data_IF_246636228250
#
_entry.id   IF_246636228250
#
_cell.length_a   1.000
_cell.length_b   1.000
_cell.length_c   1.000
_cell.angle_alpha   90.00
_cell.angle_beta   90.00
_cell.angle_gamma   90.00
#
_symmetry.space_group_name_H-M   'P 1'
#
loop_
_entity.id
_entity.type
_entity.pdbx_description
1 polymer ?
#
# COMPACT_ATOMS: atom_id res chain seq x y z
N UNK A 1 -24.65 -11.65 1.35
CA UNK A 1 -25.26 -11.17 -0.04
C UNK A 1 -23.84 -10.61 -0.59
N UNK A 2 -23.97 -10.62 -2.20
CA UNK A 2 -22.98 -11.07 -2.80
C UNK A 2 -21.19 -11.41 -2.54
N UNK A 3 -20.80 -12.35 -2.68
CA UNK A 3 -20.93 -14.03 -2.88
C UNK A 3 -19.36 -14.47 -3.84
N UNK A 4 -18.35 -13.93 -3.63
CA UNK A 4 -17.37 -14.49 -4.28
C UNK A 4 -15.83 -14.63 -2.82
N UNK A 5 -16.31 -15.62 -2.90
CA UNK A 5 -14.95 -15.75 -1.64
C UNK A 5 -13.25 -15.57 -2.67
N UNK A 6 -13.25 -16.26 -3.43
CA UNK A 6 -11.79 -16.39 -4.40
C UNK A 6 -12.45 -15.92 -5.57
N UNK A 7 -12.20 -14.32 -5.70
CA UNK A 7 -11.83 -13.82 -7.47
C UNK A 7 -10.68 -14.19 -8.20
N UNK A 8 -9.47 -14.28 -7.43
CA UNK A 8 -8.81 -15.15 -8.33
C UNK A 8 -8.20 -16.40 -8.74
N UNK A 9 -9.21 -17.27 -8.27
CA UNK A 9 -9.89 -18.58 -8.89
C UNK A 9 -10.77 -18.44 -10.05
N UNK A 10 -11.39 -17.54 -9.85
CA UNK A 10 -12.24 -17.15 -10.96
C UNK A 10 -11.82 -16.85 -12.45
N UNK A 11 -10.91 -15.98 -12.49
CA UNK A 11 -10.03 -15.74 -13.39
C UNK A 11 -8.21 -15.48 -13.57
N UNK A 12 -8.15 -16.58 -14.40
CA UNK A 12 -6.74 -16.79 -14.23
C UNK A 12 -5.55 -15.14 -14.38
N UNK A 13 -6.14 -14.70 -15.65
CA UNK A 13 -5.46 -13.52 -15.88
C UNK A 13 -5.53 -12.40 -14.85
N UNK A 14 -6.64 -12.34 -13.77
CA UNK A 14 -6.19 -11.84 -12.63
C UNK A 14 -5.24 -12.40 -11.81
N UNK A 15 -5.44 -13.70 -11.39
CA UNK A 15 -4.86 -13.77 -10.16
C UNK A 15 -2.98 -13.82 -10.78
N UNK A 16 -2.72 -14.22 -12.08
CA UNK A 16 -1.33 -13.50 -12.33
C UNK A 16 -0.84 -12.15 -12.20
N UNK A 17 -1.90 -11.34 -12.88
CA UNK A 17 -1.60 -10.28 -12.85
C UNK A 17 -1.32 -9.58 -10.74
N UNK A 18 -2.38 -9.94 -10.05
CA UNK A 18 -2.07 -10.39 -8.65
C UNK A 18 -0.61 -10.93 -8.06
N UNK A 19 -0.02 -11.52 -8.69
CA UNK A 19 0.89 -12.40 -8.38
C UNK A 19 1.94 -11.74 -8.89
N UNK A 20 1.87 -10.74 -10.27
CA UNK A 20 3.26 -10.00 -10.56
C UNK A 20 2.87 -9.00 -9.76
N UNK A 21 1.82 -8.23 -9.32
CA UNK A 21 1.90 -6.52 -8.48
C UNK A 21 2.23 -7.12 -7.18
N UNK A 22 1.96 -7.87 -6.57
CA UNK A 22 2.53 -8.86 -4.85
C UNK A 22 4.25 -8.99 -5.07
N UNK A 23 4.83 -9.30 -6.40
CA UNK A 23 6.04 -10.01 -6.52
C UNK A 23 6.90 -8.75 -6.15
N UNK A 24 6.34 -7.88 -7.19
CA UNK A 24 6.94 -6.65 -8.06
C UNK A 24 6.79 -5.63 -7.44
N UNK A 25 5.65 -4.94 -6.99
CA UNK A 25 5.39 -3.96 -6.48
C UNK A 25 5.35 -3.55 -5.22
N UNK A 26 4.76 -5.19 -4.37
CA UNK A 26 4.91 -4.88 -2.77
C UNK A 26 5.81 -5.43 -2.18
N UNK A 27 6.65 -6.89 -2.77
CA UNK A 27 7.63 -7.21 -2.08
C UNK A 27 8.98 -7.09 -2.19
N UNK A 28 9.02 -6.73 -3.62
CA UNK A 28 9.92 -5.85 -4.26
C UNK A 28 10.22 -4.90 -5.25
N UNK A 29 10.89 -3.88 -5.29
CA UNK A 29 10.78 -2.68 -5.67
C UNK A 29 12.28 -1.91 -4.85
N UNK A 30 12.81 -0.40 -5.40
CA UNK A 30 14.16 -0.33 -4.88
C UNK A 30 13.95 0.77 -3.45
N UNK A 31 12.27 1.29 -3.45
CA UNK A 31 12.24 1.51 -1.90
C UNK A 31 12.36 0.47 -0.83
N UNK A 32 12.87 0.83 0.49
CA UNK A 32 13.51 0.23 1.28
C UNK A 32 12.10 -0.78 1.71
N UNK A 33 12.10 -1.74 1.68
CA UNK A 33 11.09 -2.78 1.96
C UNK A 33 10.33 -2.89 3.36
N UNK A 34 11.35 -2.89 4.62
CA UNK A 34 10.81 -2.89 5.62
C UNK A 34 9.90 -0.98 5.99
N UNK A 35 10.42 0.06 5.09
CA UNK A 35 9.50 1.20 4.79
C UNK A 35 7.88 0.51 4.40
N UNK A 36 7.83 0.20 2.98
CA UNK A 36 6.92 -0.49 2.22
C UNK A 36 6.03 -1.46 3.03
N UNK A 37 6.61 -2.24 3.50
CA UNK A 37 5.66 -2.97 4.56
C UNK A 37 5.16 -2.23 6.11
N UNK A 38 6.06 -1.06 6.44
CA UNK A 38 5.26 -0.06 7.30
C UNK A 38 4.16 0.20 7.07
N UNK A 39 4.19 1.19 5.52
CA UNK A 39 2.98 1.71 5.36
C UNK A 39 1.99 1.11 5.19
N UNK A 40 2.36 -0.50 4.10
CA UNK A 40 1.03 -1.03 3.72
C UNK A 40 0.38 -1.75 4.96
N UNK A 41 0.73 -1.88 6.24
CA UNK A 41 0.51 -2.62 7.67
C UNK A 41 -0.44 -1.03 7.87
N UNK A 42 -0.15 0.23 7.71
CA UNK A 42 -0.32 1.82 8.03
C UNK A 42 -2.03 1.54 7.65
N UNK A 43 -1.92 0.85 5.95
CA UNK A 43 -2.78 1.17 4.97
C UNK A 43 -4.01 0.32 5.42
N UNK A 44 -3.69 -0.90 5.96
CA UNK A 44 -4.68 -1.91 6.58
C UNK A 44 -5.17 -1.64 7.39
N UNK A 45 -4.77 -1.46 8.91
CA UNK A 45 -4.97 -0.83 10.19
C UNK A 45 -4.09 0.04 10.80
N UNK A 46 -4.92 1.47 10.48
CA UNK A 46 -4.27 2.54 10.90
C UNK A 46 -4.26 2.09 12.19
N UNK A 47 -4.67 1.70 13.07
CA UNK A 47 -4.49 1.54 14.71
C UNK A 47 -3.76 0.51 15.03
N UNK A 48 -3.51 -0.32 14.70
CA UNK A 48 -1.77 -0.82 14.36
C UNK A 48 -0.39 -0.24 14.73
N UNK A 49 -0.33 0.83 14.10
CA UNK A 49 0.67 1.87 14.15
C UNK A 49 0.71 2.87 15.02
N UNK A 50 1.80 2.84 15.79
CA UNK A 50 1.90 4.37 16.65
C UNK A 50 2.78 5.56 15.55
N UNK A 51 2.01 5.84 14.76
CA UNK A 51 2.91 7.17 13.96
C UNK A 51 3.95 7.91 15.01
N UNK A 52 3.46 8.30 15.87
CA UNK A 52 4.05 9.29 16.43
C UNK A 52 5.70 8.95 17.09
N UNK A 53 5.49 7.26 16.91
CA UNK A 53 6.89 6.06 17.41
C UNK A 53 7.81 6.31 16.51
N UNK A 54 7.73 6.82 15.13
CA UNK A 54 8.69 7.00 13.92
C UNK A 54 9.17 8.24 13.60
N UNK A 55 10.53 7.96 12.85
CA UNK A 55 11.03 9.70 12.77
C UNK A 55 11.61 9.21 11.28
N UNK A 56 12.05 10.31 10.23
CA UNK A 56 12.57 10.40 8.89
C UNK A 56 11.83 9.83 7.61
N UNK A 57 12.41 8.46 7.34
CA UNK A 57 11.99 7.84 6.23
C UNK A 57 10.69 7.27 6.64
N UNK A 58 10.42 6.33 7.99
CA UNK A 58 9.58 5.55 8.24
C UNK A 58 7.93 6.71 8.57
N UNK A 59 8.68 7.51 9.19
CA UNK A 59 7.51 8.97 9.33
C UNK A 59 7.24 9.84 8.33
N UNK A 60 7.80 9.93 7.13
CA UNK A 60 7.60 10.44 5.76
C UNK A 60 7.05 9.42 5.23
N UNK A 61 7.07 8.50 5.07
CA UNK A 61 6.44 7.16 4.52
C UNK A 61 4.80 7.05 4.88
N UNK A 62 4.82 7.12 6.54
CA UNK A 62 3.43 7.19 7.05
C UNK A 62 2.33 8.04 6.66
N UNK A 63 2.79 9.48 6.64
CA UNK A 63 2.62 10.69 6.53
C UNK A 63 1.87 10.55 4.89
N UNK A 64 2.78 10.33 4.20
CA UNK A 64 2.69 10.46 2.75
C UNK A 64 1.75 9.08 2.17
N UNK A 65 1.62 8.19 2.76
CA UNK A 65 0.68 6.95 2.62
C UNK A 65 -0.99 7.29 3.34
N UNK A 66 -0.58 8.23 4.46
CA UNK A 66 -2.10 8.83 4.74
C UNK A 66 -2.95 10.02 4.00
N UNK A 67 -2.00 11.02 3.12
CA UNK A 67 -2.19 11.65 2.51
C UNK A 67 -2.89 10.85 1.03
N UNK A 68 -2.23 10.01 0.46
CA UNK A 68 -2.39 8.96 -0.83
C UNK A 68 -3.92 8.14 -0.53
N UNK A 69 -4.28 8.04 0.82
CA UNK A 69 -5.29 7.08 1.27
C UNK A 69 -6.39 7.77 1.20
N UNK A 70 -6.22 9.02 2.67
CA UNK A 70 -7.11 9.73 3.34
C UNK A 70 -7.88 10.99 2.60
N UNK A 71 -6.45 11.55 2.30
CA UNK A 71 -6.21 13.09 2.29
C UNK A 71 -5.40 13.91 1.32
N UNK A 72 -5.77 13.88 -0.04
CA UNK A 72 -5.28 14.28 -0.85
C UNK A 72 -4.09 15.67 -0.42
N UNK A 73 -4.36 16.66 -0.08
CA UNK A 73 -4.66 17.79 0.49
C UNK A 73 -3.16 18.13 1.45
N UNK A 74 -2.77 16.54 2.21
CA UNK A 74 -1.91 17.14 2.96
C UNK A 74 -0.39 16.60 2.36
N UNK A 75 -1.01 16.16 0.82
CA UNK A 75 1.00 16.13 0.09
C UNK A 75 0.99 17.25 -0.28
N UNK A 76 1.05 18.62 0.92
CA UNK A 76 1.83 19.53 0.18
C UNK A 76 2.90 20.29 0.14
N UNK A 77 3.62 21.61 0.31
CA UNK A 77 4.94 21.16 -0.17
C UNK A 77 6.18 21.19 0.98
N UNK A 78 5.35 21.55 2.43
CA UNK A 78 6.51 20.71 3.73
C UNK A 78 6.40 19.26 3.51
N UNK A 79 5.03 18.30 2.77
CA UNK A 79 5.91 17.11 2.88
C UNK A 79 6.49 16.24 1.87
N UNK A 80 6.25 17.17 0.73
CA UNK A 80 7.11 16.78 -0.63
C UNK A 80 8.23 17.14 -0.12
N UNK A 81 8.59 18.40 0.62
CA UNK A 81 10.50 18.44 0.36
C UNK A 81 10.94 17.48 1.28
N UNK A 82 10.24 17.31 2.47
CA UNK A 82 11.18 15.66 3.40
C UNK A 82 10.58 14.95 3.04
N UNK A 83 9.96 14.22 1.48
CA UNK A 83 9.97 13.26 0.96
C UNK A 83 11.27 13.23 -0.06
N UNK A 84 11.35 14.34 -0.77
CA UNK A 84 12.80 14.85 -1.40
C UNK A 84 13.82 14.63 -1.03
N UNK A 85 13.93 15.17 0.70
CA UNK A 85 15.08 14.98 0.84
C UNK A 85 15.79 13.35 1.55
N UNK A 86 14.56 12.78 1.76
CA UNK A 86 14.83 11.20 2.48
C UNK A 86 14.42 10.04 1.37
N UNK A 87 13.95 10.35 0.26
CA UNK A 87 13.92 9.57 -0.74
C UNK A 87 14.31 10.02 -2.42
N UNK A 88 14.52 9.46 -3.16
CA UNK A 88 15.02 9.71 -4.54
C UNK A 88 13.26 9.54 -5.12
N UNK A 89 12.86 10.03 -6.41
CA UNK A 89 12.17 10.43 -7.30
C UNK A 89 11.82 8.74 -7.65
N UNK A 90 12.42 7.77 -7.61
CA UNK A 90 11.89 6.39 -7.94
C UNK A 90 11.77 5.70 -6.86
N UNK A 91 12.53 5.59 -6.09
CA UNK A 91 11.60 5.06 -4.73
C UNK A 91 10.06 5.66 -4.16
N UNK A 92 9.98 7.33 -4.41
CA UNK A 92 8.31 7.78 -4.23
C UNK A 92 7.64 6.51 -5.02
N UNK A 93 8.14 6.68 -6.45
CA UNK A 93 6.83 5.94 -7.68
C UNK A 93 7.05 4.77 -6.74
N UNK A 94 7.88 4.21 -6.48
CA UNK A 94 8.11 2.38 -6.25
C UNK A 94 6.62 2.29 -4.72
N UNK A 95 7.33 3.58 -3.85
CA UNK A 95 6.54 3.40 -2.82
C UNK A 95 4.78 3.53 -2.59
N UNK A 96 4.73 4.68 -3.80
CA UNK A 96 3.28 5.25 -3.98
C UNK A 96 2.12 4.06 -4.56
N UNK A 97 2.92 3.32 -5.70
CA UNK A 97 2.68 2.33 -6.50
C UNK A 97 2.10 1.56 -5.17
N UNK A 98 3.22 1.02 -4.34
CA UNK A 98 2.65 -0.07 -3.49
C UNK A 98 1.76 0.53 -2.68
N UNK A 99 1.44 1.52 -1.96
CA UNK A 99 0.06 1.51 -1.42
C UNK A 99 -1.18 1.90 -2.07
N UNK A 100 -1.12 2.46 -3.23
CA UNK A 100 -1.90 2.79 -4.24
C UNK A 100 -2.47 1.33 -4.58
N UNK A 101 -1.83 0.16 -5.18
CA UNK A 101 -2.22 -0.95 -5.57
C UNK A 101 -2.46 -1.94 -4.03
N UNK A 102 -2.01 -1.57 -3.04
CA UNK A 102 -3.00 -2.38 -2.30
C UNK A 102 -3.84 -1.95 -1.90
N UNK A 103 -4.13 -0.19 -1.30
CA UNK A 103 -5.06 0.28 -1.27
C UNK A 103 -6.62 -0.15 -2.28
N UNK A 104 -5.92 -0.28 -3.33
CA UNK A 104 -7.39 -0.44 -4.94
C UNK A 104 -7.92 -2.07 -4.42
N UNK A 105 -6.90 -3.06 -3.91
CA UNK A 105 -7.45 -4.40 -4.07
C UNK A 105 -7.85 -4.65 -2.63
N UNK A 106 -7.74 -4.11 -1.41
CA UNK A 106 -8.26 -4.19 -0.46
C UNK A 106 -9.64 -3.62 -0.25
N UNK A 107 -10.02 -2.74 -1.23
CA UNK A 107 -11.71 -2.20 -1.17
C UNK A 107 -12.44 -3.34 -1.82
N UNK A 108 -11.48 -3.36 -3.03
CA UNK A 108 -12.39 -4.41 -3.99
C UNK A 108 -12.52 -5.52 -3.29
N UNK A 109 -11.90 -5.86 -2.73
CA UNK A 109 -12.00 -7.50 -1.82
C UNK A 109 -13.26 -7.20 -0.61
N UNK A 110 -13.22 -5.94 0.14
CA UNK A 110 -14.29 -5.75 1.02
C UNK A 110 -15.85 -5.35 -0.03
N UNK A 111 -15.55 -5.04 -1.35
CA UNK A 111 -16.54 -5.10 -2.01
C UNK A 111 -17.63 -6.54 -2.64
N UNK A 112 -16.68 -7.85 -2.14
CA UNK A 112 -17.26 -8.61 -2.39
C UNK A 112 -17.22 -9.81 -1.32
N UNK A 113 -16.87 -8.90 0.01
CA UNK A 113 -17.46 -9.76 1.27
C UNK A 113 -16.40 -10.69 1.69
N UNK A 114 -15.36 -10.54 0.54
CA UNK A 114 -13.90 -11.76 0.96
C UNK A 114 -13.16 -10.54 1.91
N UNK A 115 -12.67 -11.65 3.15
CA UNK A 115 -11.83 -10.92 3.96
C UNK A 115 -10.78 -10.64 4.18
N UNK A 116 -9.82 -9.59 4.50
CA UNK A 116 -8.76 -8.85 4.03
C UNK A 116 -7.48 -10.21 3.72
N UNK A 117 -7.52 -11.05 4.77
CA UNK A 117 -6.55 -12.25 4.22
C UNK A 117 -6.61 -13.41 3.64
N UNK A 118 -8.10 -13.79 3.70
CA UNK A 118 -8.95 -15.38 3.20
C UNK A 118 -8.67 -15.93 2.07
N UNK A 119 -8.34 -14.77 1.09
CA UNK A 119 -8.46 -15.18 -0.42
C UNK A 119 -7.33 -14.64 -1.77
N UNK A 120 -6.24 -14.28 -0.51
CA UNK A 120 -5.25 -13.91 -1.56
C UNK A 120 -4.14 -15.66 -1.55
N UNK A 121 -3.92 -15.01 -2.67
CA UNK A 121 -2.92 -16.78 -3.39
C UNK A 121 -1.28 -16.20 -2.84
N UNK A 122 -0.95 -17.89 -2.27
CA UNK A 122 0.32 -17.47 -1.10
C UNK A 122 1.28 -17.38 -2.32
#
# INVERSE_FOLDING_TARGET
>A
MAHIRDPFALHDGARETWGFVRERVLRSGIADQHVKELALRYVDDPDSVDVDAYSGRERAALDWAHAIVWDADRADDELWERLHELFSEEELVDLGCAVGFELGLTHFLQTLGAGPQADRPT
#
